data_IF_755035917638
#
_entry.id   IF_755035917638
#
_cell.length_a   1.000
_cell.length_b   1.000
_cell.length_c   1.000
_cell.angle_alpha   90.00
_cell.angle_beta   90.00
_cell.angle_gamma   90.00
#
_symmetry.space_group_name_H-M   'P 1'
#
loop_
_entity.id
_entity.type
_entity.pdbx_description
1 polymer ?
#
# COMPACT_ATOMS: atom_id res chain seq x y z
N UNK A 1 -6.06 -4.22 10.76
CA UNK A 1 -4.84 -3.65 10.75
C UNK A 1 -4.66 -3.79 12.35
N UNK A 2 -3.24 -3.95 12.62
CA UNK A 2 -2.86 -4.08 14.00
C UNK A 2 -1.26 -3.30 13.97
N UNK A 3 -0.92 -2.99 15.45
CA UNK A 3 0.34 -2.60 15.88
C UNK A 3 1.31 -3.27 16.21
N UNK A 4 2.32 -3.17 16.51
CA UNK A 4 3.58 -4.27 17.56
C UNK A 4 3.93 -3.42 18.67
N UNK A 5 4.04 -3.66 19.82
CA UNK A 5 4.46 -2.60 20.95
C UNK A 5 6.35 -3.28 20.57
N UNK A 6 6.89 -2.93 21.55
CA UNK A 6 7.93 -3.17 21.45
C UNK A 6 8.30 -4.56 22.59
N UNK A 7 8.04 -4.92 23.14
CA UNK A 7 7.72 -6.59 23.95
C UNK A 7 7.17 -7.45 22.26
N UNK A 8 7.07 -6.95 20.70
CA UNK A 8 6.37 -7.71 20.62
C UNK A 8 4.83 -8.21 20.14
N UNK A 9 3.90 -7.79 21.12
CA UNK A 9 2.83 -8.24 21.52
C UNK A 9 1.82 -6.91 20.30
N UNK A 10 0.93 -7.62 19.62
CA UNK A 10 -0.06 -6.54 18.94
C UNK A 10 -0.77 -6.60 19.12
N UNK A 11 -1.49 -5.52 19.01
CA UNK A 11 -2.61 -4.28 19.27
C UNK A 11 -3.67 -4.15 17.64
N UNK A 12 -4.45 -4.51 17.99
CA UNK A 12 -5.45 -4.39 16.56
C UNK A 12 -5.64 -2.60 16.69
N UNK A 13 -5.44 -2.19 15.58
CA UNK A 13 -5.53 -0.64 15.77
C UNK A 13 -6.98 -0.61 14.76
N UNK A 14 -7.37 -0.82 13.60
CA UNK A 14 -8.58 -0.80 13.24
C UNK A 14 -9.28 -1.68 12.48
N UNK A 15 -10.67 -1.92 12.68
CA UNK A 15 -11.90 -3.30 12.41
C UNK A 15 -13.01 -2.33 12.03
N UNK A 16 -12.73 -1.12 11.23
CA UNK A 16 -13.97 -0.10 10.86
C UNK A 16 -14.65 -0.77 9.66
N UNK A 17 -16.17 -0.54 9.80
CA UNK A 17 -17.32 -0.93 8.59
C UNK A 17 -16.31 -0.06 7.17
N UNK A 18 -16.19 -0.82 5.96
CA UNK A 18 -15.22 -0.29 5.47
C UNK A 18 -13.85 -0.61 4.60
N UNK A 19 -12.87 -1.28 5.68
CA UNK A 19 -11.64 -1.82 5.05
C UNK A 19 -12.55 -3.46 4.77
N UNK A 20 -12.14 -3.66 3.34
CA UNK A 20 -12.24 -4.96 2.48
C UNK A 20 -10.98 -5.71 2.53
N UNK A 21 -9.82 -5.00 1.55
CA UNK A 21 -8.43 -5.54 1.25
C UNK A 21 -7.46 -4.84 2.07
N UNK A 22 -6.78 -4.55 2.68
CA UNK A 22 -5.34 -3.60 2.85
C UNK A 22 -4.19 -4.19 1.82
N UNK A 23 -4.21 -3.25 1.10
CA UNK A 23 -2.50 -3.31 0.38
C UNK A 23 -1.58 -2.30 1.05
N UNK A 24 -1.22 -1.53 0.45
CA UNK A 24 0.00 -0.66 1.12
C UNK A 24 -0.33 0.18 2.00
N UNK A 25 0.53 0.67 3.02
CA UNK A 25 -0.04 1.62 4.31
C UNK A 25 1.01 2.35 4.83
N UNK A 26 1.16 3.60 4.87
CA UNK A 26 2.15 4.74 5.40
C UNK A 26 1.37 5.51 6.64
N UNK A 27 2.48 5.47 7.62
CA UNK A 27 1.92 6.72 9.07
C UNK A 27 2.65 7.43 8.75
N UNK A 28 2.02 8.97 8.78
CA UNK A 28 2.22 10.24 8.71
C UNK A 28 2.29 10.81 10.01
N UNK A 29 3.35 10.62 10.74
CA UNK A 29 2.93 11.13 12.27
C UNK A 29 3.40 12.25 12.96
N UNK A 30 3.91 13.38 11.62
CA UNK A 30 3.87 14.84 11.34
C UNK A 30 2.81 15.10 11.44
N UNK A 31 1.61 14.52 10.80
CA UNK A 31 -0.11 14.74 10.20
C UNK A 31 -1.02 14.17 11.40
N UNK A 32 -0.70 13.31 12.09
CA UNK A 32 -1.29 12.34 12.84
C UNK A 32 -2.55 11.60 12.51
N UNK A 33 -1.91 10.71 11.31
CA UNK A 33 -2.45 10.11 10.54
C UNK A 33 -2.01 8.38 9.94
N UNK A 34 -2.65 7.59 9.37
CA UNK A 34 -2.84 6.35 8.80
C UNK A 34 -3.06 6.54 7.55
N UNK A 35 -2.22 6.00 6.44
CA UNK A 35 -2.61 6.27 4.96
C UNK A 35 -2.59 5.00 4.93
N UNK A 36 -4.25 3.97 4.53
CA UNK A 36 -4.32 2.97 3.62
C UNK A 36 -5.13 2.97 2.66
N UNK A 37 -4.31 1.79 1.63
CA UNK A 37 -5.07 1.45 0.45
C UNK A 37 -5.68 0.36 0.90
N UNK A 38 -7.09 0.79 0.34
CA UNK A 38 -8.19 0.33 0.70
C UNK A 38 -8.78 -0.60 -1.00
N UNK A 39 -8.84 -2.06 -0.82
CA UNK A 39 -9.18 -2.54 -2.46
C UNK A 39 -9.84 -4.07 -2.35
N UNK A 40 -10.60 -4.33 -3.07
CA UNK A 40 -11.30 -5.45 -2.85
C UNK A 40 -11.12 -6.58 -4.66
N UNK A 41 -9.68 -7.58 -4.86
CA UNK A 41 -10.02 -8.60 -6.10
C UNK A 41 -10.86 -10.01 -5.74
N UNK A 42 -11.59 -9.49 -4.59
CA UNK A 42 -12.27 -10.97 -4.42
C UNK A 42 -11.78 -11.80 -2.99
N UNK A 43 -10.74 -11.57 -2.54
CA UNK A 43 -10.40 -12.49 -1.38
C UNK A 43 -10.59 -12.71 -0.18
N UNK A 44 -10.88 -11.37 0.18
CA UNK A 44 -11.45 -11.20 1.36
C UNK A 44 -12.83 -11.58 2.08
N UNK A 45 -12.61 -11.56 3.38
CA UNK A 45 -14.04 -12.35 4.01
C UNK A 45 -15.01 -10.93 3.97
N UNK A 46 -14.14 -9.84 3.57
CA UNK A 46 -15.27 -8.41 3.44
C UNK A 46 -15.76 -8.41 2.29
N UNK A 47 -15.07 -9.01 1.22
CA UNK A 47 -15.63 -8.92 -0.14
C UNK A 47 -17.17 -9.44 -0.41
N UNK A 48 -18.08 -8.53 -0.84
CA UNK A 48 -19.02 -8.89 -1.91
C UNK A 48 -19.16 -8.84 -3.28
N UNK A 49 -20.19 -8.74 -4.12
CA UNK A 49 -20.06 -8.96 -5.37
C UNK A 49 -20.38 -7.68 -5.96
N UNK A 50 -20.63 -6.74 -5.36
CA UNK A 50 -20.86 -5.24 -5.35
C UNK A 50 -19.39 -4.44 -5.32
N UNK A 51 -18.64 -4.86 -4.62
CA UNK A 51 -17.15 -4.07 -4.24
C UNK A 51 -16.36 -4.73 -4.80
N UNK A 52 -16.42 -6.42 -5.43
CA UNK A 52 -15.09 -6.88 -6.37
C UNK A 52 -14.61 -6.53 -7.56
N UNK A 53 -13.47 -5.83 -7.46
CA UNK A 53 -12.64 -5.10 -8.95
C UNK A 53 -13.44 -3.51 -9.05
N UNK A 54 -14.25 -2.94 -8.00
CA UNK A 54 -14.77 -1.84 -8.21
C UNK A 54 -14.41 -0.91 -7.12
N UNK A 55 -13.86 -1.18 -5.77
CA UNK A 55 -13.17 -0.44 -4.45
C UNK A 55 -11.88 -0.25 -4.93
N UNK A 56 -11.67 1.15 -5.55
CA UNK A 56 -10.02 2.00 -5.53
C UNK A 56 -10.16 3.01 -4.24
N UNK A 57 -9.41 2.78 -2.97
CA UNK A 57 -9.92 3.66 -1.94
C UNK A 57 -8.55 4.32 -1.57
N UNK A 58 -8.72 4.92 -0.39
CA UNK A 58 -8.01 5.40 0.03
C UNK A 58 -8.28 5.95 1.44
N UNK A 59 -7.87 5.44 2.75
CA UNK A 59 -8.74 5.64 3.91
C UNK A 59 -7.21 6.18 4.99
N UNK A 60 -8.01 7.53 5.39
CA UNK A 60 -7.36 7.82 6.42
C UNK A 60 -7.64 7.72 8.25
N UNK A 61 -6.74 7.20 8.81
CA UNK A 61 -7.36 7.14 10.13
C UNK A 61 -6.31 7.85 10.57
N UNK A 62 -7.13 8.55 11.99
CA UNK A 62 -6.41 8.99 13.07
C UNK A 62 -5.03 8.45 13.44
N UNK A 63 -3.92 8.87 13.90
CA UNK A 63 -2.76 7.66 14.77
C UNK A 63 -3.31 7.26 15.52
N UNK A 64 -3.71 8.12 16.52
CA UNK A 64 -3.80 7.96 18.12
C UNK A 64 -5.22 7.13 18.26
N UNK A 65 -6.34 7.32 17.64
CA UNK A 65 -7.67 7.27 17.82
C UNK A 65 -7.95 6.33 17.22
N UNK A 66 -7.00 5.84 16.20
CA UNK A 66 -7.63 4.82 15.19
C UNK A 66 -8.88 5.15 14.67
N UNK A 67 -9.39 6.23 14.64
CA UNK A 67 -10.89 6.63 14.01
C UNK A 67 -10.82 6.82 12.41
N UNK A 68 -11.84 6.58 11.68
CA UNK A 68 -11.80 6.69 10.53
C UNK A 68 -11.90 8.06 9.90
N UNK A 69 -10.91 9.02 9.26
CA UNK A 69 -11.53 10.99 9.32
C UNK A 69 -11.52 10.85 7.67
N UNK A 70 -11.47 10.35 7.09
CA UNK A 70 -11.43 10.50 5.54
C UNK A 70 -11.45 8.87 4.52
N UNK A 71 -12.38 8.86 3.52
CA UNK A 71 -11.92 8.21 2.64
C UNK A 71 -11.94 9.22 1.33
N UNK A 72 -11.02 8.74 0.57
CA UNK A 72 -10.55 9.15 -0.85
C UNK A 72 -10.67 8.25 -2.15
N UNK A 73 -12.07 8.36 -2.45
CA UNK A 73 -12.42 6.95 -4.05
C UNK A 73 -12.11 7.64 -5.33
N UNK A 74 -10.91 6.77 -5.64
CA UNK A 74 -10.26 6.07 -7.08
C UNK A 74 -11.01 5.63 -8.24
N UNK A 75 -12.21 4.68 -7.64
CA UNK A 75 -12.74 4.20 -8.47
C UNK A 75 -13.32 4.72 -9.64
N UNK A 76 -13.78 5.37 -9.87
CA UNK A 76 -14.51 6.83 -10.55
C UNK A 76 -13.14 7.22 -11.78
N UNK A 77 -12.09 7.61 -11.25
CA UNK A 77 -10.90 7.92 -12.40
C UNK A 77 -10.20 6.68 -13.24
N UNK A 78 -10.90 5.84 -13.11
CA UNK A 78 -10.03 4.79 -13.83
C UNK A 78 -11.67 4.20 -14.84
N UNK A 79 -11.57 3.34 -16.05
CA UNK A 79 -12.32 2.17 -16.93
C UNK A 79 -11.86 1.45 -16.47
N UNK A 80 -12.64 0.52 -15.82
CA UNK A 80 -12.11 -1.36 -15.72
C UNK A 80 -11.56 -1.43 -14.19
N UNK A 81 -11.33 -2.85 -13.74
CA UNK A 81 -10.66 -3.36 -12.76
C UNK A 81 -9.84 -2.03 -12.01
N UNK A 82 -9.67 -1.74 -11.01
CA UNK A 82 -8.02 -1.14 -10.09
C UNK A 82 -7.83 -2.14 -9.27
N UNK A 83 -6.56 -1.45 -8.83
CA UNK A 83 -5.93 -2.23 -7.13
C UNK A 83 -5.16 -0.72 -7.01
N UNK A 84 -5.25 -0.14 -5.97
CA UNK A 84 -4.28 0.61 -5.38
C UNK A 84 -3.61 -0.15 -4.44
N UNK A 85 -1.96 -0.46 -4.88
CA UNK A 85 -1.57 -1.44 -4.22
C UNK A 85 -0.59 -0.45 -3.34
N UNK A 86 0.02 0.39 -3.11
CA UNK A 86 0.52 1.59 -2.85
C UNK A 86 0.84 2.71 -2.50
N UNK A 87 1.17 3.23 -1.55
CA UNK A 87 1.04 5.10 -1.68
C UNK A 87 2.41 5.68 -0.89
N UNK A 88 2.67 7.02 -1.51
CA UNK A 88 3.67 7.38 -0.65
C UNK A 88 2.98 8.91 -0.36
N UNK A 89 3.78 10.09 0.14
CA UNK A 89 3.54 11.32 0.44
C UNK A 89 4.77 11.98 -0.07
N UNK A 90 4.57 13.54 -0.09
CA UNK A 90 5.13 14.69 -0.84
C UNK A 90 5.52 15.31 0.50
N UNK A 91 6.22 16.62 0.82
CA UNK A 91 6.57 17.01 2.14
C UNK A 91 5.23 17.97 1.78
N UNK A 92 4.50 18.06 1.73
CA UNK A 92 2.89 18.95 1.58
C UNK A 92 2.04 17.78 2.13
N UNK A 93 2.00 16.60 2.08
CA UNK A 93 1.16 15.62 2.72
C UNK A 93 0.54 15.43 1.39
N UNK A 94 0.53 15.71 -0.07
CA UNK A 94 -0.20 14.97 -0.69
C UNK A 94 0.07 13.70 -1.01
N UNK A 95 -0.94 12.90 -1.27
CA UNK A 95 -0.76 11.42 -1.42
C UNK A 95 -0.55 11.07 -2.91
N UNK A 96 0.51 10.26 -3.08
CA UNK A 96 0.38 9.62 -4.57
C UNK A 96 -0.05 8.14 -4.26
N UNK A 97 -0.56 7.40 -5.38
CA UNK A 97 -0.87 5.79 -4.96
C UNK A 97 -0.88 5.29 -6.49
N UNK A 98 -0.13 4.16 -6.40
CA UNK A 98 -0.27 2.98 -7.35
C UNK A 98 -0.93 2.18 -7.74
N UNK A 99 -1.33 2.25 -8.95
CA UNK A 99 -1.98 1.06 -9.70
C UNK A 99 -1.57 -0.39 -10.01
N UNK A 100 -1.89 -1.15 -8.96
CA UNK A 100 -1.45 -2.92 -10.39
C UNK A 100 -2.02 -2.82 -11.17
N UNK A 101 -3.31 -2.48 -11.45
CA UNK A 101 -4.14 -3.00 -12.62
C UNK A 101 -4.54 -1.95 -13.64
N UNK A 102 -4.24 -0.91 -13.78
CA UNK A 102 -3.65 0.06 -14.50
C UNK A 102 -2.43 0.93 -14.76
N UNK A 103 -1.77 1.41 -15.76
CA UNK A 103 -0.67 2.12 -16.03
C UNK A 103 -0.45 3.38 -15.40
N UNK A 104 -0.91 3.88 -13.71
CA UNK A 104 -1.43 5.29 -13.65
C UNK A 104 -0.59 5.24 -12.45
N UNK A 105 -0.65 6.61 -12.08
CA UNK A 105 -0.69 7.05 -10.64
C UNK A 105 -1.32 7.85 -10.41
N UNK A 106 -1.78 7.80 -9.31
CA UNK A 106 -3.29 8.82 -8.52
C UNK A 106 -2.25 9.80 -7.97
N UNK A 107 -2.71 11.59 -7.92
CA UNK A 107 -2.24 11.63 -6.79
C UNK A 107 -3.81 12.43 -6.17
N UNK A 108 -3.70 12.78 -4.95
CA UNK A 108 -4.73 13.24 -3.63
C UNK A 108 -3.95 14.62 -3.49
N UNK A 109 -4.80 15.84 -3.41
CA UNK A 109 -4.46 16.82 -3.15
C UNK A 109 -4.66 17.08 -1.58
N UNK A 110 -3.89 17.40 -0.57
CA UNK A 110 -4.33 17.24 0.60
C UNK A 110 -5.33 18.49 1.18
N UNK A 111 -5.19 19.83 0.74
CA UNK A 111 -5.44 20.71 1.22
C UNK A 111 -7.08 20.56 0.27
N UNK A 112 -7.35 20.48 -0.87
CA UNK A 112 -8.46 20.31 -1.74
C UNK A 112 -9.28 19.57 -1.75
N UNK A 113 -8.55 17.94 -1.02
CA UNK A 113 -8.63 16.46 -1.07
C UNK A 113 -9.66 15.84 -2.59
N UNK A 114 -8.73 16.71 -3.24
CA UNK A 114 -9.41 16.42 -4.73
C UNK A 114 -8.10 14.77 -5.32
N UNK A 115 -9.02 14.02 -5.54
CA UNK A 115 -8.15 12.84 -6.35
C UNK A 115 -8.30 12.94 -7.88
N UNK A 116 -6.64 13.20 -8.85
CA UNK A 116 -7.02 12.65 -9.56
C UNK A 116 -5.83 11.81 -10.39
N UNK A 117 -5.84 11.36 -11.63
CA UNK A 117 -4.82 10.76 -12.34
C UNK A 117 -3.45 11.86 -13.01
N UNK A 118 -2.15 11.58 -12.01
CA UNK A 118 -1.00 12.21 -12.44
C UNK A 118 0.08 11.98 -13.06
N UNK A 119 -0.25 10.78 -13.75
CA UNK A 119 1.07 10.44 -15.18
C UNK A 119 -0.25 9.12 -14.95
N UNK A 120 -0.73 9.09 -16.44
CA UNK A 120 -1.00 7.13 -17.07
C UNK A 120 0.13 7.29 -18.09
N UNK A 121 0.89 5.86 -18.23
CA UNK A 121 2.19 5.43 -18.97
C UNK A 121 1.58 4.03 -19.27
N UNK A 122 1.78 3.37 -20.61
CA UNK A 122 1.80 2.32 -20.70
C UNK A 122 3.64 1.49 -20.52
N UNK A 123 4.24 2.45 -20.06
CA UNK A 123 5.29 2.07 -19.68
C UNK A 123 5.57 2.08 -17.62
N UNK A 124 4.27 2.40 -16.98
CA UNK A 124 3.69 1.68 -15.40
C UNK A 124 3.37 0.76 -15.62
N UNK A 125 3.14 -0.55 -16.77
CA UNK A 125 3.00 -1.96 -16.78
C UNK A 125 3.75 -2.61 -16.48
N UNK A 126 3.24 -4.01 -15.81
CA UNK A 126 4.57 -4.70 -15.50
C UNK A 126 5.52 -5.10 -17.07
N UNK A 127 6.28 -5.66 -17.02
CA UNK A 127 6.94 -5.89 -18.33
C UNK A 127 6.63 -6.61 -19.06
N UNK A 128 6.17 -7.88 -18.25
CA UNK A 128 5.61 -9.14 -18.49
C UNK A 128 4.09 -9.43 -18.44
N UNK A 129 3.66 -8.49 -18.32
CA UNK A 129 2.22 -8.48 -17.84
C UNK A 129 1.39 -9.29 -18.72
N UNK A 130 1.17 -10.61 -18.61
CA UNK A 130 0.14 -11.28 -20.10
C UNK A 130 -1.28 -10.68 -20.29
N UNK A 131 -1.71 -10.48 -20.96
CA UNK A 131 -3.25 -10.01 -21.30
C UNK A 131 -4.23 -9.92 -20.81
N UNK A 132 -4.23 -10.94 -19.77
CA UNK A 132 -5.32 -11.18 -18.77
C UNK A 132 -5.10 -10.64 -17.55
N UNK A 133 -3.92 -9.41 -17.48
CA UNK A 133 -4.39 -8.46 -16.34
C UNK A 133 -5.45 -7.47 -17.56
N UNK A 134 -5.95 -7.80 -18.23
CA UNK A 134 -7.26 -6.69 -19.37
C UNK A 134 -8.02 -7.94 -19.28
N UNK A 135 -9.10 -7.60 -18.04
CA UNK A 135 -10.38 -8.32 -18.09
C UNK A 135 -10.44 -9.49 -17.11
N UNK A 136 -11.76 -10.18 -16.12
CA UNK A 136 -11.57 -10.67 -15.70
C UNK A 136 -10.98 -11.92 -15.43
N UNK A 137 -9.92 -12.24 -15.68
CA UNK A 137 -9.12 -13.90 -15.17
C UNK A 137 -7.70 -13.90 -15.06
N UNK A 138 -7.72 -12.48 -14.00
CA UNK A 138 -6.36 -12.51 -13.02
C UNK A 138 -6.34 -13.64 -12.14
N UNK A 139 -7.55 -14.23 -12.00
CA UNK A 139 -8.08 -14.82 -10.71
C UNK A 139 -7.54 -16.56 -10.43
N UNK A 140 -7.43 -16.93 -11.95
CA UNK A 140 -7.14 -18.64 -12.09
C UNK A 140 -5.28 -18.86 -12.30
N UNK A 141 -4.84 -17.51 -12.43
CA UNK A 141 -3.08 -17.88 -12.47
C UNK A 141 -2.81 -17.42 -11.19
N UNK A 142 -3.22 -16.72 -9.68
CA UNK A 142 -2.61 -16.88 -9.00
C UNK A 142 -2.87 -18.01 -8.07
N UNK A 143 -4.02 -18.76 -8.41
CA UNK A 143 -4.84 -20.56 -7.53
C UNK A 143 -3.07 -21.62 -8.23
N UNK A 144 -2.33 -21.45 -8.96
CA UNK A 144 -1.20 -22.27 -9.67
C UNK A 144 0.21 -21.60 -9.77
N UNK A 145 0.36 -20.62 -8.99
CA UNK A 145 1.92 -20.93 -8.92
C UNK A 145 3.00 -21.62 -8.45
N UNK A 146 3.30 -22.63 -10.02
CA UNK A 146 4.32 -23.44 -9.93
C UNK A 146 5.53 -22.54 -9.11
N UNK A 147 6.46 -22.79 -9.11
CA UNK A 147 7.68 -22.49 -7.58
C UNK A 147 8.71 -21.35 -8.29
N UNK A 148 8.25 -21.35 -9.94
CA UNK A 148 9.43 -20.28 -10.74
C UNK A 148 9.36 -18.87 -11.02
N UNK A 149 8.54 -18.20 -9.73
CA UNK A 149 8.79 -16.65 -9.71
C UNK A 149 9.33 -16.62 -8.19
N UNK A 150 10.11 -17.04 -7.24
CA UNK A 150 10.51 -16.65 -6.32
C UNK A 150 12.10 -16.41 -6.49
N UNK A 151 12.73 -15.44 -7.26
CA UNK A 151 14.22 -15.19 -7.00
C UNK A 151 15.15 -16.03 -6.14
N UNK A 152 16.05 -17.03 -6.43
CA UNK A 152 16.88 -17.43 -5.40
C UNK A 152 16.98 -16.86 -4.26
N UNK A 153 16.73 -16.65 -3.28
CA UNK A 153 17.01 -15.59 -2.05
C UNK A 153 18.54 -15.99 -1.39
N UNK A 154 19.28 -17.36 -1.69
CA UNK A 154 20.13 -17.57 -1.34
C UNK A 154 21.62 -16.83 -1.51
N UNK A 155 21.45 -15.74 -2.11
CA UNK A 155 22.64 -15.17 -2.56
C UNK A 155 22.55 -13.48 -1.73
N UNK A 156 22.11 -12.90 -1.27
CA UNK A 156 22.15 -11.73 0.22
C UNK A 156 22.32 -11.68 1.34
N UNK A 157 23.68 -11.86 1.67
CA UNK A 157 24.07 -11.58 2.60
C UNK A 157 24.29 -9.87 3.50
N UNK A 158 23.64 -9.90 4.07
CA UNK A 158 24.23 -7.92 4.22
C UNK A 158 25.13 -8.17 4.61
N UNK A 159 26.42 -7.34 3.76
CA UNK A 159 27.49 -6.73 4.28
C UNK A 159 27.53 -5.71 5.51
N UNK A 160 28.16 -6.03 6.36
CA UNK A 160 27.70 -5.36 7.42
C UNK A 160 28.67 -3.81 7.40
N UNK A 161 27.43 -3.11 8.17
CA UNK A 161 27.92 -1.49 8.32
C UNK A 161 29.32 -1.35 9.42
N UNK A 162 30.02 -0.60 8.61
CA UNK A 162 31.36 -0.21 9.58
C UNK A 162 30.79 0.49 10.63
N UNK A 163 31.14 -0.06 12.20
CA UNK A 163 31.17 0.66 12.74
C UNK A 163 31.82 2.13 12.96
N UNK A 164 31.86 3.72 13.42
CA UNK A 164 32.20 4.43 13.65
C UNK A 164 32.70 4.14 15.18
N UNK A 165 34.23 4.87 15.31
CA UNK A 165 35.00 4.47 16.54
C UNK A 165 33.85 5.78 16.90
N UNK A 166 33.75 5.45 18.37
CA UNK A 166 33.24 6.12 19.06
C UNK A 166 34.43 5.92 20.28
N UNK A 167 35.51 7.05 20.45
CA UNK A 167 36.37 7.34 21.48
C UNK A 167 36.07 7.51 22.67
N UNK A 168 36.08 6.63 23.71
CA UNK A 168 35.96 6.96 24.79
C UNK A 168 37.84 7.50 25.25
N UNK A 169 37.59 8.63 26.13
CA UNK A 169 38.55 9.02 26.87
C UNK A 169 38.14 8.36 28.53
N UNK A 170 39.14 7.79 28.83
CA UNK A 170 39.20 7.35 30.30
C UNK A 170 41.29 6.24 30.76
N UNK A 171 42.00 6.76 30.95
CA UNK A 171 42.30 7.61 32.47
C UNK A 171 43.22 6.48 33.46
N UNK A 172 44.18 6.29 34.09
CA UNK A 172 44.87 5.58 35.08
C UNK A 172 45.25 4.34 34.92
N UNK A 173 46.40 3.98 35.21
CA UNK A 173 47.31 4.06 36.33
C UNK A 173 48.78 4.05 35.86
#
# INVERSE_FOLDING_TARGET
>A
MAWSTPDGRYRRFSTGKGLITTSGMLVDAERNRVLVCNEDVGVSRNSAAGTRNRVAQVLEFNLDTDALQQTYDLSSLSHGPTLPNDLTLDAQGNIYVTDSFQPQIYKIDRTTRQASILVRSARLMPADAPAAAQGNAALSQWRGVSPGWLPDCRGLHPRAAVEGDVGERAGGQ
#
